data_IF_222304367718
#
_entry.id   IF_222304367718
#
_cell.length_a   1.000
_cell.length_b   1.000
_cell.length_c   1.000
_cell.angle_alpha   90.00
_cell.angle_beta   90.00
_cell.angle_gamma   90.00
#
_symmetry.space_group_name_H-M   'P 1'
#
loop_
_entity.id
_entity.type
_entity.pdbx_description
1 polymer ?
#
# COMPACT_ATOMS: atom_id res chain seq x y z
N UNK A 1 -50.01 -9.53 24.26
CA UNK A 1 -48.85 -9.01 23.94
C UNK A 1 -47.39 -9.61 23.98
N UNK A 2 -47.07 -10.51 22.82
CA UNK A 2 -45.85 -10.97 22.71
C UNK A 2 -45.10 -10.31 22.16
N UNK A 3 -43.61 -9.39 23.17
CA UNK A 3 -42.99 -8.86 22.54
C UNK A 3 -42.03 -9.98 21.81
N UNK A 4 -41.44 -9.66 20.83
CA UNK A 4 -40.86 -9.81 19.50
C UNK A 4 -38.81 -9.29 19.89
N UNK A 5 -38.50 -10.02 20.63
CA UNK A 5 -36.71 -9.52 21.25
C UNK A 5 -36.31 -9.89 19.60
N UNK A 6 -35.66 -8.83 19.00
CA UNK A 6 -34.86 -8.70 17.77
C UNK A 6 -33.07 -8.58 18.47
N UNK A 7 -32.97 -9.90 18.31
CA UNK A 7 -31.34 -9.86 18.58
C UNK A 7 -30.47 -9.54 17.36
N UNK A 8 -29.77 -8.39 17.61
CA UNK A 8 -28.90 -7.73 16.90
C UNK A 8 -27.95 -7.97 16.63
N UNK A 9 -27.77 -8.85 15.97
CA UNK A 9 -26.60 -9.63 15.39
C UNK A 9 -25.15 -8.76 14.78
N UNK A 10 -24.56 -7.98 15.78
CA UNK A 10 -23.27 -7.02 15.46
C UNK A 10 -22.43 -7.87 14.93
N UNK A 11 -22.12 -8.04 13.81
CA UNK A 11 -21.28 -8.59 12.91
C UNK A 11 -19.67 -7.66 13.08
N UNK A 12 -18.93 -7.76 14.17
CA UNK A 12 -17.69 -7.40 14.00
C UNK A 12 -17.00 -7.73 12.97
N UNK A 13 -16.70 -7.18 11.79
CA UNK A 13 -15.93 -7.09 11.03
C UNK A 13 -14.48 -6.95 11.90
N UNK A 14 -13.57 -7.96 12.03
CA UNK A 14 -12.31 -7.96 12.63
C UNK A 14 -11.63 -7.48 11.11
N UNK A 15 -11.54 -6.23 10.78
CA UNK A 15 -10.01 -5.91 9.81
C UNK A 15 -8.93 -6.31 10.61
N UNK A 16 -8.22 -7.45 10.55
CA UNK A 16 -7.25 -7.55 11.05
C UNK A 16 -6.07 -5.74 10.74
N UNK A 17 -6.12 -4.83 11.66
CA UNK A 17 -5.09 -3.85 11.44
C UNK A 17 -3.50 -4.91 11.93
N UNK A 18 -3.06 -5.19 10.30
CA UNK A 18 -1.89 -4.91 10.65
C UNK A 18 -0.90 -4.05 10.73
N UNK A 19 -0.17 -4.00 12.25
CA UNK A 19 0.49 -3.03 13.15
C UNK A 19 1.83 -3.23 12.11
N UNK A 20 2.55 -2.07 12.00
CA UNK A 20 3.64 -1.69 11.79
C UNK A 20 5.00 -2.17 12.79
N UNK A 21 5.85 -3.18 12.69
CA UNK A 21 7.06 -4.14 13.65
C UNK A 21 7.98 -2.73 14.29
N UNK A 22 7.86 -2.42 15.08
CA UNK A 22 8.55 -1.72 16.19
C UNK A 22 10.09 -2.73 16.48
N UNK A 23 11.09 -2.23 15.41
CA UNK A 23 11.94 -3.11 15.50
C UNK A 23 13.00 -2.58 16.97
N UNK A 24 13.36 -1.11 16.77
CA UNK A 24 13.84 -0.32 17.95
C UNK A 24 12.62 0.86 18.51
N UNK A 25 12.64 0.34 19.45
CA UNK A 25 11.34 1.56 20.68
C UNK A 25 12.31 2.68 20.70
N UNK A 26 11.26 3.60 20.58
CA UNK A 26 12.53 4.71 21.91
C UNK A 26 12.82 4.21 23.20
N UNK A 27 13.54 4.63 23.93
CA UNK A 27 13.75 4.08 25.32
C UNK A 27 14.59 3.37 25.25
N UNK A 28 15.13 2.21 23.97
CA UNK A 28 15.91 1.70 24.20
C UNK A 28 17.19 1.60 24.73
N UNK A 29 18.05 0.29 25.35
CA UNK A 29 19.08 0.69 25.89
C UNK A 29 20.04 0.20 24.91
N UNK A 30 21.06 1.54 24.76
CA UNK A 30 21.96 1.57 23.72
C UNK A 30 23.84 0.72 24.77
N UNK A 31 24.60 0.91 23.70
CA UNK A 31 26.09 0.97 23.88
C UNK A 31 26.31 2.62 23.78
N UNK A 32 27.17 3.22 24.64
CA UNK A 32 27.65 4.23 24.21
C UNK A 32 29.30 4.69 25.03
N UNK A 33 29.90 5.69 24.18
CA UNK A 33 31.04 6.11 24.34
C UNK A 33 31.31 7.62 24.34
N UNK A 34 31.19 8.65 25.61
CA UNK A 34 31.28 9.87 25.38
C UNK A 34 32.57 10.19 26.51
N UNK A 35 33.91 9.80 25.80
CA UNK A 35 35.37 10.11 26.11
C UNK A 35 35.66 11.55 26.11
N UNK A 36 35.48 11.20 24.05
CA UNK A 36 36.28 12.85 23.68
C UNK A 36 37.05 12.38 22.68
N UNK A 37 37.41 10.85 22.54
CA UNK A 37 38.79 10.39 22.21
C UNK A 37 37.79 10.14 20.32
N UNK A 38 38.76 9.91 19.49
CA UNK A 38 38.32 9.34 18.10
C UNK A 38 38.24 7.75 18.18
N UNK A 39 37.04 7.13 17.21
CA UNK A 39 37.05 6.00 17.42
C UNK A 39 37.84 5.67 15.87
N UNK A 40 37.53 6.85 15.21
CA UNK A 40 37.92 6.19 13.36
C UNK A 40 36.43 5.69 12.88
N UNK A 41 36.88 4.60 11.94
CA UNK A 41 35.57 4.05 11.41
C UNK A 41 35.27 2.70 11.34
N UNK A 42 36.20 1.98 12.12
CA UNK A 42 35.55 0.73 12.55
C UNK A 42 34.49 0.45 13.26
N UNK A 43 34.50 1.88 14.09
CA UNK A 43 33.41 1.17 15.31
C UNK A 43 32.28 1.27 14.70
N UNK A 44 31.37 1.46 13.64
CA UNK A 44 30.03 1.58 12.68
C UNK A 44 29.83 0.29 12.34
N UNK A 45 31.15 -0.86 12.35
CA UNK A 45 30.96 -2.27 11.34
C UNK A 45 30.27 -3.18 12.45
N UNK A 46 29.78 -4.64 12.18
CA UNK A 46 29.60 -5.62 12.90
C UNK A 46 30.98 -6.22 13.98
N UNK A 47 31.75 -6.30 12.93
CA UNK A 47 32.96 -6.81 13.84
C UNK A 47 33.81 -6.44 14.93
N UNK A 48 33.08 -4.58 15.81
CA UNK A 48 33.78 -4.05 16.54
C UNK A 48 33.60 -4.28 17.99
N UNK A 49 34.46 -4.49 19.04
CA UNK A 49 34.58 -5.10 20.12
C UNK A 49 33.87 -3.84 21.27
N UNK A 50 32.75 -3.71 21.75
CA UNK A 50 32.31 -2.46 22.27
C UNK A 50 32.11 -3.17 23.38
N UNK A 51 32.78 -3.99 24.25
CA UNK A 51 32.60 -4.53 25.63
C UNK A 51 33.11 -3.64 26.70
N UNK A 52 33.41 -2.68 26.49
CA UNK A 52 34.16 -1.63 27.43
C UNK A 52 33.54 -0.57 27.20
N UNK A 53 32.10 -0.01 26.21
CA UNK A 53 31.33 1.01 26.09
C UNK A 53 30.22 1.12 27.53
N UNK A 54 30.05 2.14 27.78
CA UNK A 54 29.16 2.24 28.90
C UNK A 54 27.49 1.92 28.25
N UNK A 55 26.31 1.54 28.88
CA UNK A 55 24.98 0.99 28.47
C UNK A 55 24.37 1.62 29.36
N UNK A 56 23.13 2.60 28.42
CA UNK A 56 22.28 3.53 29.30
C UNK A 56 20.96 3.03 28.26
N UNK A 57 19.95 3.93 28.85
CA UNK A 57 18.83 3.66 28.28
C UNK A 57 17.85 5.26 27.63
N UNK A 58 17.58 5.11 26.12
CA UNK A 58 17.53 6.43 25.61
C UNK A 58 16.44 6.88 26.33
N UNK A 59 16.64 8.70 26.33
CA UNK A 59 16.85 9.20 25.85
C UNK A 59 18.11 9.59 26.31
N UNK A 60 19.14 9.56 25.67
CA UNK A 60 20.63 9.60 26.29
C UNK A 60 21.28 11.30 25.85
N UNK A 61 21.94 11.52 26.68
CA UNK A 61 22.12 13.00 26.49
C UNK A 61 22.63 13.96 28.43
N UNK A 62 22.66 15.27 28.14
CA UNK A 62 22.29 15.86 29.71
C UNK A 62 21.79 17.77 28.78
N UNK A 63 21.68 17.93 30.11
CA UNK A 63 21.21 19.74 30.09
C UNK A 63 19.82 19.98 29.63
N UNK A 64 19.02 19.16 29.11
CA UNK A 64 17.51 19.39 28.80
C UNK A 64 16.67 18.87 30.74
N UNK A 65 17.07 17.98 30.98
CA UNK A 65 16.73 17.83 32.80
C UNK A 65 15.50 16.06 32.00
N UNK A 66 15.35 15.84 31.07
CA UNK A 66 14.75 14.52 30.79
C UNK A 66 14.96 13.17 30.56
N UNK A 67 16.64 13.62 30.37
CA UNK A 67 17.54 12.32 30.02
C UNK A 67 17.10 11.19 30.62
N UNK A 68 17.26 9.89 30.30
CA UNK A 68 17.08 8.62 31.07
C UNK A 68 18.17 8.01 31.64
N UNK A 69 19.02 8.83 30.54
CA UNK A 69 21.34 7.94 31.27
C UNK A 69 21.94 9.67 30.64
N UNK A 70 22.50 10.09 31.83
CA UNK A 70 23.35 11.36 31.32
C UNK A 70 24.44 10.53 30.86
N UNK A 71 24.54 11.28 29.89
CA UNK A 71 26.56 11.38 29.18
C UNK A 71 27.47 12.03 29.97
N UNK A 72 28.77 11.94 29.74
CA UNK A 72 29.78 12.73 30.28
C UNK A 72 30.08 14.01 29.25
N UNK A 73 29.96 14.84 29.69
CA UNK A 73 30.25 16.14 29.16
C UNK A 73 31.85 16.30 28.76
N UNK A 74 32.63 15.52 29.48
CA UNK A 74 34.57 15.76 29.63
C UNK A 74 34.17 17.00 30.98
N UNK A 75 33.58 17.68 31.53
CA UNK A 75 33.95 18.60 32.48
C UNK A 75 32.52 18.90 33.48
N UNK A 76 32.45 19.07 34.67
CA UNK A 76 31.46 19.21 35.48
C UNK A 76 31.72 20.67 36.13
N UNK A 77 30.89 21.43 36.60
CA UNK A 77 29.56 20.72 36.12
C UNK A 77 29.15 21.35 34.61
N UNK A 78 28.39 20.63 34.39
CA UNK A 78 27.94 20.63 32.86
C UNK A 78 27.90 22.03 32.15
N UNK A 79 26.39 22.70 33.09
CA UNK A 79 25.68 24.16 33.08
C UNK A 79 27.22 25.05 32.52
N UNK A 80 28.31 25.39 33.06
CA UNK A 80 29.37 25.98 33.40
C UNK A 80 30.46 25.66 32.21
N UNK A 81 30.13 24.89 31.91
CA UNK A 81 31.49 23.95 30.96
C UNK A 81 31.48 24.93 29.72
N UNK A 82 32.79 25.14 28.99
CA UNK A 82 33.25 25.26 27.79
C UNK A 82 34.15 24.87 26.81
N UNK A 83 34.11 23.48 27.34
CA UNK A 83 34.97 22.85 26.77
C UNK A 83 34.41 21.11 26.23
N UNK A 84 33.34 20.81 26.44
CA UNK A 84 32.75 20.04 26.19
C UNK A 84 32.98 18.88 25.09
N UNK A 85 32.91 17.66 25.05
CA UNK A 85 33.29 17.14 24.01
C UNK A 85 32.59 17.14 22.86
N UNK A 86 32.68 17.19 21.69
CA UNK A 86 32.18 17.61 20.32
C UNK A 86 30.59 16.23 19.99
N UNK A 87 31.87 14.97 20.30
CA UNK A 87 30.93 13.80 19.48
C UNK A 87 30.67 13.02 20.75
N UNK A 88 29.79 12.15 21.16
CA UNK A 88 29.37 10.62 21.22
C UNK A 88 28.71 10.13 20.27
N UNK A 89 29.21 8.27 21.09
CA UNK A 89 28.95 7.70 20.15
C UNK A 89 28.04 6.29 20.88
N UNK A 90 27.14 5.56 19.77
CA UNK A 90 25.82 5.13 20.14
C UNK A 90 26.29 3.42 19.43
N UNK A 91 26.03 2.77 20.12
CA UNK A 91 26.01 1.21 18.90
C UNK A 91 25.18 0.73 19.77
N UNK A 92 23.96 -0.12 18.93
CA UNK A 92 22.83 -1.35 18.96
C UNK A 92 23.42 -2.28 18.07
N UNK A 93 22.78 -3.86 18.72
CA UNK A 93 22.85 -4.82 17.34
C UNK A 93 21.29 -5.27 17.99
N UNK A 94 20.97 -5.71 16.40
CA UNK A 94 19.18 -6.09 16.33
C UNK A 94 19.20 -7.12 15.53
N UNK A 95 18.33 -8.25 15.44
CA UNK A 95 18.00 -9.22 14.24
C UNK A 95 16.84 -9.08 13.80
N UNK A 96 17.12 -8.71 12.17
CA UNK A 96 15.68 -8.71 11.15
C UNK A 96 15.48 -10.33 10.81
N UNK A 97 14.52 -10.60 11.01
CA UNK A 97 13.53 -11.73 10.70
C UNK A 97 13.48 -11.50 9.00
N UNK A 98 12.66 -12.48 9.15
CA UNK A 98 11.82 -12.25 7.27
C UNK A 98 11.17 -10.76 7.11
N UNK A 99 11.97 -10.64 6.14
CA UNK A 99 11.65 -8.93 5.44
C UNK A 99 10.63 -9.39 4.15
N UNK A 100 10.39 -10.18 3.92
CA UNK A 100 9.35 -10.93 2.60
C UNK A 100 8.01 -9.93 3.58
N UNK A 101 7.10 -9.58 4.95
CA UNK A 101 6.30 -8.83 5.06
C UNK A 101 6.41 -7.51 4.78
N UNK A 102 7.76 -6.68 4.53
CA UNK A 102 7.90 -5.32 4.55
C UNK A 102 8.10 -5.19 3.61
N UNK A 103 7.56 -3.46 3.19
CA UNK A 103 7.81 -2.54 2.42
C UNK A 103 9.05 -1.53 2.14
N UNK A 104 9.35 -1.42 3.71
CA UNK A 104 10.82 -0.21 3.73
C UNK A 104 10.25 -0.21 5.32
N UNK A 105 11.32 0.37 6.09
CA UNK A 105 11.85 1.02 7.46
C UNK A 105 11.33 2.49 7.46
N UNK A 106 11.30 3.07 8.62
CA UNK A 106 10.75 4.44 9.06
C UNK A 106 12.47 3.90 9.91
N UNK A 107 13.04 4.97 9.70
CA UNK A 107 13.61 5.68 11.02
C UNK A 107 13.82 7.24 11.82
N UNK A 108 12.82 7.38 13.03
CA UNK A 108 12.84 8.30 13.85
C UNK A 108 14.24 8.47 14.45
N UNK A 109 14.87 9.57 14.47
CA UNK A 109 15.82 9.90 15.41
C UNK A 109 15.59 11.01 16.31
N UNK A 110 15.90 11.53 17.58
CA UNK A 110 15.71 12.85 18.16
C UNK A 110 17.42 12.99 18.51
N UNK A 111 17.74 14.05 18.23
CA UNK A 111 18.98 14.25 18.21
C UNK A 111 19.09 16.12 18.32
N UNK A 112 20.12 16.45 19.58
CA UNK A 112 20.79 17.51 19.20
C UNK A 112 22.39 17.66 19.87
N UNK A 113 22.97 18.11 18.29
CA UNK A 113 22.73 19.25 17.99
C UNK A 113 22.37 18.33 16.11
N UNK A 114 23.76 17.80 16.21
CA UNK A 114 23.87 17.08 14.54
C UNK A 114 23.88 15.52 14.78
N UNK A 115 23.25 14.63 14.02
CA UNK A 115 23.45 13.24 14.19
C UNK A 115 24.41 12.65 12.41
N UNK A 116 24.94 11.22 12.62
CA UNK A 116 25.26 10.36 11.10
C UNK A 116 24.63 9.04 12.19
N UNK A 117 23.93 8.89 11.41
CA UNK A 117 23.27 6.95 11.61
C UNK A 117 24.31 5.97 10.63
N UNK A 118 24.71 4.52 11.01
CA UNK A 118 24.99 3.94 9.81
C UNK A 118 24.45 2.71 10.18
N UNK A 119 23.99 1.88 9.31
CA UNK A 119 24.15 0.17 9.24
C UNK A 119 25.27 -0.62 8.79
N UNK A 120 25.65 -1.53 9.53
CA UNK A 120 26.96 -2.43 9.34
C UNK A 120 28.18 -1.84 8.63
N UNK A 121 28.16 -0.56 9.54
CA UNK A 121 29.20 0.56 8.51
C UNK A 121 29.12 1.02 7.47
N UNK A 122 27.69 1.14 6.95
CA UNK A 122 27.22 2.33 5.56
C UNK A 122 26.30 3.32 6.42
N UNK A 123 26.97 4.40 6.11
CA UNK A 123 26.39 5.66 6.65
C UNK A 123 24.83 5.54 5.97
N UNK A 124 23.16 5.91 6.70
CA UNK A 124 22.31 5.35 5.88
C UNK A 124 21.57 7.00 6.01
N UNK A 125 22.13 7.71 6.89
CA UNK A 125 21.17 8.99 7.47
C UNK A 125 22.24 9.97 8.14
N UNK A 126 21.90 10.96 7.30
CA UNK A 126 22.62 12.24 7.94
C UNK A 126 21.71 13.26 8.64
N UNK A 127 21.75 14.36 9.05
CA UNK A 127 20.76 15.51 9.60
C UNK A 127 21.74 16.25 10.57
N UNK A 128 21.72 17.79 9.96
CA UNK A 128 22.60 18.47 11.03
C UNK A 128 23.92 18.99 10.88
N UNK A 129 24.40 18.04 9.60
CA UNK A 129 26.29 17.71 9.72
C UNK A 129 26.17 17.83 8.54
N UNK A 130 27.08 18.92 8.01
CA UNK A 130 27.25 19.26 6.27
C UNK A 130 27.56 17.87 5.73
N UNK A 131 27.41 17.89 4.57
CA UNK A 131 27.97 16.44 3.82
C UNK A 131 29.20 16.84 3.24
N UNK A 132 30.05 15.77 3.29
CA UNK A 132 31.65 15.63 3.08
C UNK A 132 32.21 14.96 4.38
N UNK A 133 33.74 14.93 3.81
CA UNK A 133 34.43 14.55 4.93
C UNK A 133 34.76 15.09 6.47
N UNK A 134 34.23 14.37 7.32
CA UNK A 134 34.31 14.64 8.70
C UNK A 134 34.88 14.10 9.91
N UNK A 135 35.32 14.82 10.84
CA UNK A 135 36.18 14.41 12.09
C UNK A 135 35.53 14.19 13.39
N UNK A 136 36.15 13.60 14.08
CA UNK A 136 35.32 13.64 15.63
C UNK A 136 35.13 14.82 16.06
N UNK A 137 35.67 16.16 15.48
CA UNK A 137 35.71 17.10 16.01
C UNK A 137 34.70 18.26 14.99
N UNK A 138 34.08 17.77 13.95
CA UNK A 138 33.55 18.16 13.12
C UNK A 138 32.21 18.73 13.84
N UNK A 139 31.99 20.07 13.70
CA UNK A 139 30.44 20.54 14.17
C UNK A 139 29.39 20.60 13.67
N UNK A 140 28.49 20.55 14.07
CA UNK A 140 26.74 20.62 13.74
C UNK A 140 26.47 21.64 13.46
N UNK A 141 25.73 21.99 12.65
CA UNK A 141 24.80 22.79 12.97
C UNK A 141 24.14 23.32 14.00
N UNK A 142 23.28 24.32 14.47
CA UNK A 142 22.54 24.28 15.93
C UNK A 142 21.07 23.83 15.33
N UNK A 143 20.27 23.08 16.35
CA UNK A 143 19.23 22.64 16.07
C UNK A 143 18.45 23.35 16.96
N UNK A 144 17.47 23.94 15.94
CA UNK A 144 16.66 24.81 16.74
C UNK A 144 15.63 24.02 17.38
N UNK A 145 14.96 22.96 17.54
CA UNK A 145 14.61 22.33 17.73
C UNK A 145 14.22 21.13 19.32
N UNK A 146 15.84 21.59 19.76
CA UNK A 146 16.43 21.47 21.30
C UNK A 146 16.21 19.85 21.67
N UNK A 147 16.23 18.96 20.38
CA UNK A 147 15.97 17.30 20.85
C UNK A 147 14.48 16.99 20.64
N UNK A 148 13.84 17.62 20.81
CA UNK A 148 12.38 17.29 21.04
C UNK A 148 11.52 16.45 20.15
N UNK A 149 12.01 17.31 18.66
CA UNK A 149 11.39 16.84 17.26
C UNK A 149 11.86 15.13 16.54
N UNK A 150 11.09 14.55 16.52
CA UNK A 150 11.71 13.69 16.00
C UNK A 150 12.02 13.47 14.42
N UNK A 151 13.58 13.41 13.98
CA UNK A 151 13.65 13.35 12.70
C UNK A 151 13.31 12.21 11.77
N UNK A 152 12.62 12.22 11.21
CA UNK A 152 12.26 10.91 9.82
C UNK A 152 12.64 11.29 8.43
N UNK A 153 12.91 9.91 8.70
CA UNK A 153 13.73 9.66 6.99
C UNK A 153 13.02 7.46 6.88
N UNK A 154 12.84 7.06 5.28
CA UNK A 154 12.53 6.19 5.21
C UNK A 154 13.79 5.65 4.78
N UNK A 155 13.98 4.47 4.83
CA UNK A 155 15.48 3.28 4.73
C UNK A 155 14.54 1.96 3.67
N UNK A 156 15.69 1.76 2.43
CA UNK A 156 15.18 0.62 1.72
C UNK A 156 15.07 -0.68 2.65
N UNK A 157 14.59 -2.07 2.18
CA UNK A 157 14.77 -2.89 2.39
C UNK A 157 16.48 -3.75 2.64
N UNK A 158 16.76 -3.17 1.40
CA UNK A 158 18.50 -3.27 1.02
C UNK A 158 19.23 -2.75 2.14
N UNK A 159 19.01 -1.98 2.96
CA UNK A 159 19.81 -1.52 4.09
C UNK A 159 19.63 -2.45 5.58
N UNK A 160 18.80 -3.40 5.65
CA UNK A 160 18.25 -4.23 6.88
C UNK A 160 18.09 -5.56 6.13
N UNK A 161 18.62 -6.32 5.40
CA UNK A 161 18.23 -7.54 4.84
C UNK A 161 18.11 -8.55 6.01
N UNK A 162 17.50 -9.75 6.25
CA UNK A 162 17.08 -10.79 7.10
C UNK A 162 18.18 -11.08 7.60
N UNK A 163 19.07 -10.85 8.93
CA UNK A 163 19.88 -11.45 9.93
C UNK A 163 20.37 -10.41 11.31
N UNK A 164 21.46 -10.57 11.43
CA UNK A 164 21.72 -9.66 12.64
C UNK A 164 22.58 -8.27 11.33
N UNK A 165 22.21 -6.93 12.37
CA UNK A 165 22.98 -5.62 12.20
C UNK A 165 23.59 -5.17 13.48
N UNK A 166 24.15 -4.23 13.09
CA UNK A 166 24.84 -3.01 14.04
C UNK A 166 23.55 -2.10 13.78
N UNK A 167 23.75 -1.07 14.07
CA UNK A 167 23.30 0.42 14.23
C UNK A 167 24.28 1.03 15.31
N UNK A 168 24.79 2.01 14.74
CA UNK A 168 25.94 3.04 15.04
C UNK A 168 25.32 4.44 14.61
N UNK A 169 25.38 5.26 15.74
CA UNK A 169 25.35 6.87 15.23
C UNK A 169 26.26 7.68 16.45
N UNK A 170 26.85 8.71 15.73
CA UNK A 170 27.48 9.44 16.18
C UNK A 170 26.68 10.80 16.41
N UNK A 171 26.49 12.14 17.57
CA UNK A 171 25.73 12.71 17.63
C UNK A 171 27.47 13.94 17.56
N UNK A 172 26.64 15.17 17.10
CA UNK A 172 28.22 16.38 17.07
C UNK A 172 27.19 17.27 17.79
N UNK A 173 28.27 17.75 18.47
CA UNK A 173 27.67 19.36 18.91
C UNK A 173 28.14 20.67 18.10
N UNK A 174 27.10 21.44 18.29
CA UNK A 174 27.38 22.95 17.73
C UNK A 174 28.40 23.48 18.21
N UNK A 175 28.96 23.98 19.05
CA UNK A 175 30.08 24.35 19.73
C UNK A 175 30.48 23.50 21.23
N UNK A 176 31.53 23.31 21.38
CA UNK A 176 32.14 22.91 22.88
C UNK A 176 31.60 23.54 24.07
N UNK A 177 30.95 24.28 23.74
CA UNK A 177 29.92 25.35 24.81
C UNK A 177 28.27 25.05 24.66
N UNK A 178 28.04 24.55 24.08
CA UNK A 178 26.42 24.12 23.81
C UNK A 178 25.55 23.37 25.01
N UNK A 179 24.76 24.08 25.48
CA UNK A 179 24.18 23.63 26.46
C UNK A 179 24.22 21.83 26.69
N UNK A 180 23.75 21.81 25.93
CA UNK A 180 22.70 19.88 26.16
C UNK A 180 23.53 19.33 24.35
N UNK A 181 22.74 18.09 25.00
CA UNK A 181 22.65 16.72 24.00
C UNK A 181 21.75 15.86 23.61
N UNK A 182 21.32 15.85 22.80
CA UNK A 182 20.53 14.30 23.16
C UNK A 182 20.27 13.40 22.16
N UNK A 183 20.00 12.28 22.31
CA UNK A 183 19.91 10.82 21.41
C UNK A 183 18.89 9.90 22.09
N UNK A 184 18.14 9.45 21.13
CA UNK A 184 17.33 8.49 21.06
C UNK A 184 16.89 8.02 19.25
N UNK A 185 16.03 6.79 19.64
CA UNK A 185 16.03 6.24 18.11
C UNK A 185 14.96 5.09 18.33
N UNK A 186 13.76 5.25 17.17
CA UNK A 186 12.94 4.20 16.88
C UNK A 186 13.64 4.08 15.18
N UNK A 187 13.26 2.70 15.07
CA UNK A 187 13.29 2.15 13.65
C UNK A 187 11.81 0.86 13.69
N UNK A 188 11.29 1.35 12.81
CA UNK A 188 10.14 0.80 12.52
C UNK A 188 9.79 0.21 11.48
N UNK A 189 9.78 -1.38 11.29
CA UNK A 189 9.25 -1.91 9.71
C UNK A 189 7.87 -1.89 9.70
N UNK A 190 7.57 -0.84 8.16
CA UNK A 190 6.14 -1.07 7.50
C UNK A 190 5.97 -2.20 6.92
N UNK A 191 4.52 -2.66 7.28
CA UNK A 191 4.37 -4.07 6.78
C UNK A 191 3.55 -3.46 4.84
N UNK A 192 4.31 -4.41 4.15
CA UNK A 192 3.67 -4.36 3.00
C UNK A 192 2.23 -4.84 3.26
N UNK A 193 1.05 -4.21 3.58
CA UNK A 193 -0.51 -4.58 3.68
C UNK A 193 -0.87 -4.24 2.41
N UNK A 194 -1.33 -4.99 1.27
CA UNK A 194 -2.23 -4.67 -0.01
C UNK A 194 -3.54 -4.57 0.64
N UNK A 195 -4.33 -3.16 0.26
CA UNK A 195 -5.85 -2.88 0.69
C UNK A 195 -6.55 -2.67 -0.77
N UNK A 196 -7.43 -3.24 -1.17
CA UNK A 196 -8.23 -2.75 -2.36
C UNK A 196 -9.08 -1.23 -2.16
N UNK A 197 -8.66 -0.76 -3.27
CA UNK A 197 -8.70 0.88 -3.53
C UNK A 197 -9.86 0.83 -4.59
N UNK A 198 -9.54 -0.07 -5.63
CA UNK A 198 -10.83 -0.08 -6.20
C UNK A 198 -11.24 -1.70 -6.62
N UNK A 199 -12.34 -2.17 -7.03
CA UNK A 199 -12.68 -3.34 -7.30
C UNK A 199 -13.25 -4.09 -6.23
N UNK A 200 -13.24 -5.20 -6.75
CA UNK A 200 -13.29 -6.14 -7.94
C UNK A 200 -14.36 -5.68 -9.03
N UNK A 201 -13.79 -6.01 -10.12
CA UNK A 201 -14.72 -5.64 -11.40
C UNK A 201 -14.36 -6.84 -12.61
N UNK A 202 -15.49 -7.02 -13.29
CA UNK A 202 -15.21 -8.13 -13.84
C UNK A 202 -15.50 -7.05 -15.39
N UNK A 203 -14.63 -8.10 -16.38
CA UNK A 203 -14.36 -7.30 -17.56
C UNK A 203 -14.27 -8.95 -18.78
N UNK A 204 -14.71 -8.48 -19.98
CA UNK A 204 -14.55 -9.54 -21.07
C UNK A 204 -14.61 -10.81 -20.59
N UNK A 205 -15.90 -11.03 -20.51
CA UNK A 205 -16.12 -12.77 -20.20
C UNK A 205 -16.37 -13.33 -21.59
N UNK A 206 -15.90 -14.60 -21.48
CA UNK A 206 -16.26 -15.41 -22.68
C UNK A 206 -17.17 -16.96 -22.19
N UNK A 207 -17.76 -17.74 -22.73
CA UNK A 207 -18.04 -19.20 -22.40
C UNK A 207 -17.30 -19.85 -21.41
N UNK A 208 -15.85 -20.00 -21.63
CA UNK A 208 -15.05 -20.41 -20.67
C UNK A 208 -13.27 -19.77 -19.88
N UNK A 209 -13.98 -18.43 -19.76
CA UNK A 209 -13.12 -17.64 -19.16
C UNK A 209 -13.39 -16.02 -18.63
N UNK A 210 -13.09 -15.13 -17.51
CA UNK A 210 -13.35 -14.00 -16.80
C UNK A 210 -12.06 -13.27 -16.96
N UNK A 211 -11.95 -12.27 -17.32
CA UNK A 211 -11.37 -10.96 -16.22
C UNK A 211 -11.53 -10.62 -15.09
N UNK A 212 -10.97 -10.57 -14.15
CA UNK A 212 -11.18 -10.50 -12.83
C UNK A 212 -10.61 -9.26 -12.04
N UNK A 213 -10.88 -8.02 -12.56
CA UNK A 213 -9.38 -6.42 -12.00
C UNK A 213 -9.80 -5.47 -10.63
N UNK A 214 -8.92 -5.16 -10.43
CA UNK A 214 -9.01 -4.59 -9.52
C UNK A 214 -7.36 -3.47 -9.13
N UNK A 215 -7.76 -3.00 -8.21
CA UNK A 215 -6.20 -2.21 -7.66
C UNK A 215 -5.97 -2.03 -6.04
N UNK A 216 -4.44 -1.92 -6.23
CA UNK A 216 -4.45 -1.62 -4.55
C UNK A 216 -3.66 -0.51 -4.10
N UNK A 217 -3.41 -0.57 -3.17
CA UNK A 217 -2.96 0.89 -2.39
C UNK A 217 -1.37 0.74 -2.57
N UNK A 218 -0.60 -0.43 -2.79
CA UNK A 218 0.87 -0.98 -2.68
C UNK A 218 0.74 -1.61 -3.78
N UNK A 219 1.93 -2.34 -4.45
CA UNK A 219 2.56 -3.16 -5.33
C UNK A 219 2.50 -4.76 -4.61
N UNK A 220 1.51 -5.30 -5.40
CA UNK A 220 1.19 -6.64 -4.81
C UNK A 220 1.09 -7.43 -5.79
N UNK A 221 1.69 -9.12 -5.45
CA UNK A 221 1.30 -10.04 -6.85
C UNK A 221 0.06 -10.41 -6.60
N UNK A 222 -1.05 -11.19 -7.75
CA UNK A 222 -2.48 -11.29 -7.91
C UNK A 222 -2.40 -12.96 -7.83
N UNK A 223 -3.82 -12.73 -6.82
CA UNK A 223 -4.32 -14.73 -6.62
C UNK A 223 -5.77 -14.11 -6.47
N UNK A 224 -6.18 -15.53 -7.24
CA UNK A 224 -8.01 -15.88 -7.50
C UNK A 224 -7.98 -16.77 -6.82
N UNK A 225 -8.98 -17.41 -6.20
CA UNK A 225 -9.38 -18.31 -5.88
C UNK A 225 -10.59 -18.58 -6.72
N UNK A 226 -10.86 -19.94 -7.13
CA UNK A 226 -12.15 -19.43 -7.48
C UNK A 226 -12.83 -21.18 -7.44
N UNK A 227 -14.29 -20.98 -7.48
CA UNK A 227 -15.31 -22.70 -7.23
C UNK A 227 -16.27 -22.57 -7.71
N UNK A 228 -17.08 -23.04 -7.95
CA UNK A 228 -18.33 -23.67 -8.13
C UNK A 228 -19.42 -23.54 -6.92
N UNK A 229 -18.90 -23.70 -5.34
CA UNK A 229 -19.53 -23.78 -4.54
C UNK A 229 -19.41 -22.45 -3.56
N UNK A 230 -20.18 -21.97 -2.86
CA UNK A 230 -19.74 -21.03 -2.30
C UNK A 230 -19.04 -21.57 -0.92
N UNK A 231 -18.12 -20.47 -0.66
CA UNK A 231 -17.09 -21.02 0.44
C UNK A 231 -15.96 -22.16 0.02
N UNK A 232 -15.67 -22.74 -0.88
CA UNK A 232 -15.68 -23.41 -1.53
C UNK A 232 -14.72 -23.29 -2.57
N UNK A 233 -13.61 -22.73 -2.31
CA UNK A 233 -12.80 -22.19 -3.89
C UNK A 233 -11.68 -22.94 -4.04
N UNK A 234 -11.72 -24.20 -4.54
CA UNK A 234 -10.66 -25.01 -5.19
C UNK A 234 -10.31 -25.05 -6.42
N UNK A 235 -9.46 -24.16 -6.82
CA UNK A 235 -8.76 -23.62 -8.00
C UNK A 235 -8.27 -22.21 -7.91
N UNK A 236 -6.90 -22.20 -8.69
CA UNK A 236 -6.65 -20.83 -8.02
C UNK A 236 -5.64 -20.32 -9.29
N UNK A 237 -5.86 -18.92 -9.61
CA UNK A 237 -4.50 -18.30 -10.33
C UNK A 237 -3.78 -17.88 -9.86
N UNK A 238 -2.66 -17.32 -10.11
CA UNK A 238 -1.77 -16.73 -9.40
C UNK A 238 -0.61 -15.84 -10.95
N UNK A 239 -0.94 -14.49 -10.05
CA UNK A 239 0.51 -13.56 -11.31
C UNK A 239 1.30 -13.11 -10.49
N UNK A 240 2.51 -13.70 -10.82
CA UNK A 240 3.72 -13.67 -9.92
C UNK A 240 4.30 -11.68 -9.84
N UNK A 241 3.48 -10.77 -11.20
CA UNK A 241 3.84 -9.58 -11.47
C UNK A 241 3.20 -8.41 -10.11
N UNK A 242 4.29 -7.78 -10.02
CA UNK A 242 4.15 -6.83 -7.95
C UNK A 242 3.34 -5.57 -9.32
N UNK A 243 1.78 -5.04 -8.79
CA UNK A 243 1.65 -4.23 -9.37
C UNK A 243 0.18 -3.78 -8.48
N UNK A 244 0.15 -2.33 -8.70
CA UNK A 244 -1.26 -1.60 -7.79
C UNK A 244 -2.27 -2.42 -9.01
N UNK A 245 -2.49 -2.22 -10.22
CA UNK A 245 -3.33 -2.40 -11.51
C UNK A 245 -3.27 -3.85 -12.20
N UNK A 246 -4.56 -4.92 -11.04
CA UNK A 246 -4.50 -6.01 -11.10
C UNK A 246 -5.10 -6.87 -12.24
N UNK A 247 -5.06 -7.40 -13.34
CA UNK A 247 -6.04 -7.99 -14.37
C UNK A 247 -5.52 -9.74 -14.26
N UNK A 248 -6.76 -10.35 -13.88
CA UNK A 248 -6.27 -11.96 -13.87
C UNK A 248 -7.26 -12.25 -14.34
N UNK A 249 -6.94 -13.43 -15.97
CA UNK A 249 -8.13 -14.01 -16.89
C UNK A 249 -7.79 -15.37 -15.98
N UNK A 250 -9.31 -15.83 -15.75
CA UNK A 250 -9.54 -17.13 -14.87
C UNK A 250 -10.33 -17.65 -16.14
N UNK A 251 -9.29 -18.80 -16.54
CA UNK A 251 -9.82 -20.14 -17.94
C UNK A 251 -10.05 -21.19 -17.63
N UNK A 252 -10.75 -21.98 -18.59
CA UNK A 252 -11.10 -23.41 -18.37
C UNK A 252 -12.16 -23.39 -17.69
N UNK A 253 -13.13 -22.47 -18.16
CA UNK A 253 -14.55 -22.72 -17.19
C UNK A 253 -15.32 -23.49 -18.13
N UNK A 254 -16.17 -24.35 -17.21
CA UNK A 254 -17.77 -23.98 -17.81
C UNK A 254 -18.59 -23.19 -18.67
N UNK A 255 -19.00 -23.30 -19.92
CA UNK A 255 -20.17 -22.10 -20.20
C UNK A 255 -21.43 -22.09 -19.41
N UNK A 256 -21.98 -21.06 -19.51
CA UNK A 256 -23.11 -20.77 -18.53
C UNK A 256 -23.13 -21.45 -16.93
N UNK A 257 -21.89 -21.15 -16.36
CA UNK A 257 -21.62 -22.02 -14.94
C UNK A 257 -21.86 -20.61 -14.52
N UNK A 258 -21.93 -20.60 -12.72
CA UNK A 258 -21.64 -19.54 -11.96
C UNK A 258 -20.62 -20.54 -10.69
N UNK A 259 -19.05 -19.22 -10.45
CA UNK A 259 -18.32 -19.44 -10.36
C UNK A 259 -18.03 -18.44 -9.06
N UNK A 260 -17.90 -18.67 -7.64
CA UNK A 260 -17.43 -18.06 -6.62
C UNK A 260 -16.22 -17.62 -6.73
N UNK A 261 -15.77 -16.40 -6.24
CA UNK A 261 -14.41 -16.05 -6.60
C UNK A 261 -14.12 -15.49 -5.09
N UNK A 262 -12.57 -15.38 -4.33
CA UNK A 262 -12.11 -14.49 -3.95
C UNK A 262 -10.77 -13.66 -5.03
N UNK A 263 -10.15 -12.27 -4.04
CA UNK A 263 -9.09 -12.06 -4.91
C UNK A 263 -7.90 -11.53 -3.56
N UNK A 264 -6.55 -12.17 -3.98
CA UNK A 264 -5.59 -11.63 -3.13
C UNK A 264 -4.29 -11.41 -3.08
N UNK A 265 -3.87 -11.91 -2.79
CA UNK A 265 -1.83 -11.73 -2.99
C UNK A 265 -1.28 -12.70 -1.95
N UNK A 266 -0.26 -13.40 -2.20
CA UNK A 266 0.82 -14.15 -1.82
C UNK A 266 2.22 -13.36 -1.58
N UNK A 267 2.46 -12.06 -1.85
CA UNK A 267 3.74 -11.35 -2.16
C UNK A 267 3.20 -9.66 -1.05
N UNK A 268 3.61 -9.63 0.41
CA UNK A 268 4.67 -10.57 1.28
C UNK A 268 4.25 -11.94 2.09
N UNK A 269 2.80 -11.78 1.94
CA UNK A 269 2.14 -12.89 2.76
C UNK A 269 0.79 -13.44 1.93
N UNK A 270 0.51 -14.66 2.65
CA UNK A 270 -0.88 -14.87 1.96
C UNK A 270 -1.89 -13.81 2.66
N UNK A 271 -2.36 -13.55 1.81
CA UNK A 271 -3.50 -12.27 1.96
C UNK A 271 -4.77 -12.55 0.98
N UNK A 272 -5.81 -12.66 1.81
CA UNK A 272 -7.43 -13.04 0.92
C UNK A 272 -7.68 -11.06 1.36
N UNK A 273 -8.22 -10.32 0.18
CA UNK A 273 -8.43 -9.09 0.16
C UNK A 273 -9.85 -8.70 -0.20
N UNK A 274 -10.76 -9.77 -0.58
CA UNK A 274 -11.60 -10.09 -1.12
C UNK A 274 -12.35 -10.96 -1.34
N UNK A 275 -13.73 -11.40 -0.12
CA UNK A 275 -14.17 -12.75 -0.44
C UNK A 275 -15.66 -12.77 -0.05
N UNK A 276 -16.40 -13.91 -0.21
CA UNK A 276 -17.63 -13.80 0.18
C UNK A 276 -18.53 -14.55 -1.01
N UNK A 277 -20.46 -14.68 -0.63
CA UNK A 277 -21.12 -15.23 -1.27
C UNK A 277 -21.68 -14.48 -2.45
N UNK A 278 -21.03 -13.16 -2.41
CA UNK A 278 -21.08 -11.81 -3.16
C UNK A 278 -20.35 -12.06 -4.47
N UNK A 279 -19.33 -12.46 -4.06
CA UNK A 279 -18.01 -12.28 -4.89
C UNK A 279 -18.08 -13.62 -5.96
N UNK A 280 -19.16 -13.09 -7.11
CA UNK A 280 -19.22 -14.42 -8.13
C UNK A 280 -19.55 -13.94 -9.31
N UNK A 281 -19.48 -14.57 -10.88
CA UNK A 281 -19.42 -13.90 -11.81
C UNK A 281 -20.06 -15.98 -12.70
N UNK A 282 -20.64 -15.04 -13.75
CA UNK A 282 -21.41 -16.37 -14.61
C UNK A 282 -20.81 -16.49 -16.20
N UNK A 283 -20.19 -17.57 -16.71
CA UNK A 283 -19.86 -17.50 -17.96
C UNK A 283 -20.87 -17.23 -18.88
N UNK A 284 -20.22 -16.82 -19.91
CA UNK A 284 -21.34 -16.40 -21.10
C UNK A 284 -22.01 -17.83 -21.60
N UNK A 285 -23.01 -18.11 -21.75
CA UNK A 285 -23.93 -19.17 -22.78
C UNK A 285 -23.24 -19.47 -23.97
N UNK A 286 -23.52 -20.61 -24.67
CA UNK A 286 -23.43 -20.96 -25.92
C UNK A 286 -23.96 -20.44 -26.90
N UNK A 287 -23.04 -19.66 -28.05
CA UNK A 287 -23.61 -18.69 -28.94
C UNK A 287 -25.44 -19.35 -29.41
N UNK A 288 -26.10 -18.46 -30.02
CA UNK A 288 -26.96 -19.46 -30.55
C UNK A 288 -28.23 -19.98 -29.33
N UNK A 289 -28.21 -20.03 -28.23
CA UNK A 289 -28.63 -20.92 -27.55
C UNK A 289 -29.97 -20.07 -27.17
N UNK A 290 -31.42 -19.85 -27.28
CA UNK A 290 -32.61 -18.90 -26.71
C UNK A 290 -32.58 -19.13 -25.35
N UNK A 291 -32.49 -17.95 -24.71
CA UNK A 291 -32.62 -17.62 -23.35
C UNK A 291 -33.02 -16.12 -22.62
N UNK A 292 -34.24 -16.43 -21.76
CA UNK A 292 -33.93 -14.83 -21.17
C UNK A 292 -32.95 -14.35 -20.61
N UNK A 293 -32.62 -13.20 -20.91
CA UNK A 293 -31.78 -12.87 -20.22
C UNK A 293 -31.43 -11.32 -20.14
N UNK A 294 -31.12 -10.56 -18.60
CA UNK A 294 -31.07 -9.30 -18.45
C UNK A 294 -30.43 -8.28 -18.34
N UNK A 295 -30.08 -7.19 -19.17
CA UNK A 295 -29.09 -6.59 -19.18
C UNK A 295 -29.46 -4.99 -18.17
N UNK A 296 -28.59 -4.46 -17.53
CA UNK A 296 -28.76 -3.01 -17.64
C UNK A 296 -27.89 -2.05 -18.71
N UNK A 297 -28.84 -1.47 -19.13
CA UNK A 297 -28.31 -0.19 -20.05
C UNK A 297 -28.43 1.00 -19.33
N UNK A 298 -27.05 1.83 -19.59
CA UNK A 298 -27.24 2.84 -18.57
C UNK A 298 -25.94 4.03 -19.50
N UNK A 299 -26.22 5.16 -19.71
CA UNK A 299 -25.14 6.05 -19.80
C UNK A 299 -25.37 7.36 -18.65
N UNK A 300 -24.02 8.23 -19.15
CA UNK A 300 -23.86 9.31 -17.94
C UNK A 300 -23.77 9.12 -16.79
N UNK A 301 -23.57 7.92 -16.58
CA UNK A 301 -23.10 7.18 -14.81
C UNK A 301 -21.76 7.85 -13.97
N UNK A 302 -21.21 8.30 -14.45
CA UNK A 302 -20.30 8.85 -13.53
C UNK A 302 -20.22 10.34 -12.80
N UNK A 303 -21.08 10.99 -12.70
CA UNK A 303 -21.16 12.21 -12.69
C UNK A 303 -21.02 12.58 -10.68
N UNK A 304 -20.95 11.72 -9.94
CA UNK A 304 -21.07 11.26 -8.53
C UNK A 304 -22.54 12.40 -7.58
N UNK A 305 -23.24 12.25 -8.28
CA UNK A 305 -24.25 13.05 -8.05
C UNK A 305 -25.63 12.06 -7.32
N UNK A 306 -26.67 12.43 -6.36
CA UNK A 306 -27.60 11.78 -5.59
C UNK A 306 -28.74 11.35 -6.42
N UNK A 307 -28.94 11.94 -7.62
CA UNK A 307 -29.37 11.65 -9.05
C UNK A 307 -28.63 10.50 -9.55
N UNK A 308 -27.70 10.01 -9.67
CA UNK A 308 -26.67 8.79 -10.12
C UNK A 308 -27.14 7.22 -8.87
N UNK A 309 -26.85 8.10 -7.60
CA UNK A 309 -27.20 6.89 -6.40
C UNK A 309 -28.56 6.62 -6.75
N UNK A 310 -29.46 7.46 -6.74
CA UNK A 310 -31.36 7.95 -6.64
C UNK A 310 -31.60 6.24 -7.80
N UNK A 311 -30.84 6.95 -9.32
CA UNK A 311 -31.47 5.52 -10.17
C UNK A 311 -30.58 4.43 -9.97
N UNK A 312 -29.37 3.98 -9.29
CA UNK A 312 -28.88 3.05 -9.02
C UNK A 312 -29.74 1.98 -8.09
N UNK A 313 -29.96 2.92 -7.16
CA UNK A 313 -30.51 2.39 -5.66
C UNK A 313 -32.37 1.84 -6.10
N UNK A 314 -33.01 2.52 -7.31
CA UNK A 314 -34.42 2.12 -7.83
C UNK A 314 -33.98 1.04 -8.67
N UNK A 315 -33.01 1.01 -9.34
CA UNK A 315 -32.42 -0.70 -10.01
C UNK A 315 -32.43 -1.91 -9.15
N UNK A 316 -31.53 -1.52 -8.41
CA UNK A 316 -31.60 -2.34 -7.55
C UNK A 316 -33.05 -3.05 -6.63
N UNK A 317 -33.09 -1.93 -6.08
CA UNK A 317 -35.02 -2.11 -5.88
C UNK A 317 -35.93 -3.14 -6.66
N UNK A 318 -36.00 -2.56 -7.89
CA UNK A 318 -36.48 -3.43 -9.10
C UNK A 318 -36.00 -4.65 -9.94
N UNK A 319 -34.72 -5.11 -9.35
CA UNK A 319 -33.38 -6.22 -9.84
C UNK A 319 -34.04 -7.25 -8.29
N UNK A 320 -34.60 -6.41 -7.27
CA UNK A 320 -34.71 -7.65 -6.08
C UNK A 320 -33.68 -8.48 -5.71
N UNK A 321 -34.03 -9.77 -5.63
CA UNK A 321 -33.28 -10.53 -5.55
C UNK A 321 -32.44 -11.33 -6.92
N UNK A 322 -32.92 -11.07 -8.36
CA UNK A 322 -32.62 -11.50 -9.65
C UNK A 322 -31.18 -10.85 -9.92
N UNK A 323 -30.68 -11.27 -11.08
CA UNK A 323 -29.41 -10.79 -11.44
C UNK A 323 -29.40 -10.02 -12.53
N UNK A 324 -28.76 -9.69 -13.32
CA UNK A 324 -28.33 -8.66 -14.43
C UNK A 324 -27.34 -10.01 -15.03
N UNK A 325 -27.15 -10.67 -16.48
CA UNK A 325 -26.54 -10.81 -17.28
C UNK A 325 -25.36 -10.26 -17.70
N UNK A 326 -25.52 -8.73 -17.38
CA UNK A 326 -23.92 -8.09 -18.17
C UNK A 326 -24.50 -6.57 -17.98
N UNK A 327 -23.62 -5.48 -17.55
CA UNK A 327 -24.22 -4.28 -17.46
C UNK A 327 -23.44 -3.74 -18.78
N UNK A 328 -24.17 -2.93 -19.65
CA UNK A 328 -24.19 -2.06 -20.84
C UNK A 328 -23.68 -0.13 -20.49
N UNK A 329 -22.01 0.07 -20.78
CA UNK A 329 -22.26 1.26 -20.35
C UNK A 329 -21.86 2.46 -21.71
N UNK A 330 -22.90 2.94 -21.89
CA UNK A 330 -22.84 3.86 -23.43
C UNK A 330 -22.50 5.31 -23.32
N UNK A 331 -21.10 5.10 -22.70
CA UNK A 331 -20.34 6.37 -22.66
C UNK A 331 -20.48 7.51 -21.02
N UNK A 332 -19.52 8.36 -21.15
CA UNK A 332 -19.23 9.34 -19.95
C UNK A 332 -19.75 8.71 -18.74
N UNK A 333 -18.82 7.64 -18.50
CA UNK A 333 -19.10 6.48 -17.41
C UNK A 333 -18.10 7.47 -16.55
N UNK A 334 -16.85 8.57 -16.91
CA UNK A 334 -16.25 9.63 -15.67
C UNK A 334 -16.59 10.99 -15.73
N UNK A 335 -17.00 11.83 -15.24
CA UNK A 335 -17.31 13.37 -15.28
C UNK A 335 -16.33 13.89 -14.40
N UNK A 336 -15.47 15.23 -15.19
CA UNK A 336 -16.05 16.10 -16.39
C UNK A 336 -14.98 15.50 -17.37
N UNK A 337 -13.80 14.92 -17.09
CA UNK A 337 -12.89 14.82 -17.90
C UNK A 337 -12.19 13.27 -18.41
N UNK A 338 -13.27 12.06 -17.82
CA UNK A 338 -12.56 10.78 -17.63
C UNK A 338 -11.63 10.39 -16.90
N UNK A 339 -11.03 11.44 -15.78
CA UNK A 339 -9.88 11.00 -15.11
C UNK A 339 -9.69 9.70 -14.44
N UNK A 340 -8.62 9.26 -14.41
CA UNK A 340 -8.51 8.33 -12.75
C UNK A 340 -9.24 8.56 -11.50
N UNK A 341 -8.60 9.82 -11.28
CA UNK A 341 -9.64 10.40 -9.81
C UNK A 341 -11.05 10.77 -9.96
N UNK A 342 -11.79 10.89 -11.51
CA UNK A 342 -13.05 10.95 -11.39
C UNK A 342 -13.97 9.35 -11.31
N UNK A 343 -12.69 8.70 -12.21
CA UNK A 343 -13.55 7.49 -12.27
C UNK A 343 -13.69 7.11 -10.46
N UNK A 344 -12.30 6.80 -10.04
CA UNK A 344 -12.39 6.66 -8.41
C UNK A 344 -13.17 6.68 -7.38
N UNK A 345 -14.20 8.61 -7.78
CA UNK A 345 -14.99 9.25 -6.74
C UNK A 345 -16.21 8.74 -8.00
N UNK A 346 -16.66 8.94 -8.99
CA UNK A 346 -17.97 8.98 -9.73
C UNK A 346 -19.03 7.42 -9.81
N UNK A 347 -17.39 6.84 -10.22
CA UNK A 347 -17.85 5.55 -11.32
C UNK A 347 -17.73 4.46 -9.94
N UNK A 348 -16.76 4.30 -9.68
CA UNK A 348 -16.49 2.76 -8.66
C UNK A 348 -16.82 2.70 -7.78
N UNK A 349 -16.71 3.52 -6.79
CA UNK A 349 -17.71 3.47 -5.13
C UNK A 349 -18.98 3.26 -5.69
N UNK A 350 -19.72 4.11 -6.30
CA UNK A 350 -21.34 3.88 -6.67
C UNK A 350 -22.06 2.92 -6.66
N UNK A 351 -21.12 2.00 -7.44
CA UNK A 351 -21.53 0.31 -7.93
C UNK A 351 -20.54 -0.87 -7.70
N UNK A 352 -19.36 -0.51 -7.24
CA UNK A 352 -18.78 -1.81 -6.83
C UNK A 352 -19.51 -2.70 -6.00
N UNK A 353 -20.27 -2.35 -5.02
CA UNK A 353 -20.61 -2.98 -3.84
C UNK A 353 -21.59 -3.70 -4.18
N UNK A 354 -22.35 -3.37 -5.19
CA UNK A 354 -23.60 -3.95 -5.88
C UNK A 354 -23.75 -4.88 -6.86
N UNK A 355 -23.06 -4.06 -7.98
CA UNK A 355 -22.94 -4.68 -9.42
C UNK A 355 -21.63 -5.14 -9.88
N UNK A 356 -20.53 -4.39 -9.80
CA UNK A 356 -19.31 -4.49 -10.60
C UNK A 356 -18.75 -6.25 -10.34
N UNK A 357 -18.65 -6.43 -8.67
CA UNK A 357 -17.99 -7.46 -8.66
C UNK A 357 -18.80 -8.88 -8.96
N UNK A 358 -19.71 -8.97 -9.42
CA UNK A 358 -20.83 -10.24 -9.99
C UNK A 358 -21.53 -9.71 -11.34
N UNK A 359 -21.33 -8.67 -11.99
CA UNK A 359 -22.22 -8.60 -13.53
C UNK A 359 -21.03 -8.19 -14.11
N UNK A 360 -21.25 -8.68 -15.59
CA UNK A 360 -19.67 -8.52 -16.27
C UNK A 360 -20.14 -6.98 -16.77
N UNK A 361 -19.45 -6.05 -17.07
CA UNK A 361 -19.22 -4.88 -17.82
C UNK A 361 -19.16 -4.86 -18.83
N UNK A 362 -19.38 -4.00 -20.09
CA UNK A 362 -19.61 -3.91 -21.30
C UNK A 362 -19.44 -2.50 -21.56
N UNK A 363 -18.46 -1.32 -21.33
CA UNK A 363 -18.46 -0.38 -21.55
C UNK A 363 -18.15 -0.14 -22.91
N UNK A 364 -18.47 1.14 -23.39
CA UNK A 364 -18.10 2.22 -24.37
C UNK A 364 -17.57 3.07 -23.48
N UNK A 365 -16.43 4.17 -24.55
CA UNK A 365 -16.55 5.63 -23.80
C UNK A 365 -16.81 6.31 -25.13
N UNK A 366 -17.45 7.74 -24.02
CA UNK A 366 -18.12 8.87 -24.31
C UNK A 366 -17.38 9.96 -24.56
N UNK A 367 -17.71 11.06 -24.41
CA UNK A 367 -17.13 12.07 -25.31
C UNK A 367 -16.19 12.86 -23.89
N UNK A 368 -16.96 12.62 -22.55
CA UNK A 368 -16.47 12.74 -21.32
C UNK A 368 -15.27 12.05 -21.15
N UNK A 369 -15.43 10.32 -21.37
CA UNK A 369 -14.24 9.65 -21.36
C UNK A 369 -13.02 10.33 -21.65
N UNK A 370 -12.97 10.84 -22.38
CA UNK A 370 -12.04 11.74 -23.95
C UNK A 370 -11.84 13.02 -23.44
N UNK A 371 -12.40 13.25 -21.95
CA UNK A 371 -12.19 14.95 -21.73
C UNK A 371 -12.06 16.12 -22.67
N UNK A 372 -13.58 15.81 -23.76
CA UNK A 372 -13.67 16.25 -24.33
C UNK A 372 -12.93 16.99 -25.74
N UNK A 373 -11.88 16.10 -26.00
CA UNK A 373 -10.67 16.79 -26.40
C UNK A 373 -10.45 15.61 -27.88
N UNK A 374 -10.75 16.28 -29.02
CA UNK A 374 -10.34 15.14 -30.55
C UNK A 374 -9.08 14.46 -30.28
N UNK A 375 -7.75 14.78 -29.85
CA UNK A 375 -6.67 14.45 -29.87
C UNK A 375 -6.69 13.15 -29.35
N UNK A 376 -7.44 13.33 -28.21
CA UNK A 376 -7.33 11.57 -26.83
C UNK A 376 -8.39 11.00 -27.77
N UNK A 377 -9.62 10.75 -28.86
CA UNK A 377 -10.19 10.08 -29.39
C UNK A 377 -9.43 9.53 -30.76
N UNK A 378 -8.43 10.09 -31.07
CA UNK A 378 -7.42 9.84 -32.14
C UNK A 378 -6.28 8.60 -31.30
N UNK A 379 -5.86 8.99 -30.59
CA UNK A 379 -4.83 8.08 -30.19
C UNK A 379 -5.31 7.57 -28.23
N UNK A 380 -6.16 7.52 -28.21
CA UNK A 380 -7.10 6.57 -27.04
C UNK A 380 -6.31 6.98 -26.27
N UNK A 381 -5.18 7.49 -25.52
CA UNK A 381 -4.56 7.85 -24.39
C UNK A 381 -5.36 8.74 -23.40
N UNK A 382 -6.41 7.57 -22.52
CA UNK A 382 -7.00 7.90 -21.97
C UNK A 382 -7.36 6.69 -20.79
N UNK A 383 -7.42 7.03 -19.67
CA UNK A 383 -7.69 6.12 -18.28
C UNK A 383 -8.32 5.10 -18.66
N UNK A 384 -9.11 5.20 -19.34
CA UNK A 384 -10.57 4.47 -19.76
C UNK A 384 -9.79 2.38 -20.07
N UNK A 385 -8.72 3.41 -21.10
CA UNK A 385 -8.28 1.54 -21.77
C UNK A 385 -7.27 1.40 -20.75
N UNK A 386 -6.67 1.80 -19.68
CA UNK A 386 -6.15 1.01 -18.90
C UNK A 386 -6.89 0.52 -17.59
N UNK A 387 -8.25 0.91 -17.46
CA UNK A 387 -9.39 0.14 -16.54
C UNK A 387 -9.83 -1.04 -16.81
N UNK A 388 -10.16 -0.74 -18.13
CA UNK A 388 -11.00 -2.07 -18.71
C UNK A 388 -10.39 -2.93 -19.82
N UNK A 389 -10.54 -4.20 -19.65
CA UNK A 389 -9.97 -4.98 -21.31
C UNK A 389 -11.00 -5.53 -21.71
N UNK A 390 -10.97 -4.99 -23.04
CA UNK A 390 -12.48 -5.47 -23.87
C UNK A 390 -12.04 -6.04 -25.22
N UNK A 391 -12.59 -6.93 -25.82
CA UNK A 391 -12.62 -8.22 -27.30
C UNK A 391 -11.66 -7.09 -27.60
N UNK A 392 -10.57 -7.55 -28.39
CA UNK A 392 -9.93 -7.16 -29.70
C UNK A 392 -10.12 -8.10 -30.61
N UNK A 393 -10.21 -9.54 -30.30
CA UNK A 393 -9.51 -10.69 -31.62
C UNK A 393 -10.78 -11.33 -31.25
N UNK A 394 -12.36 -10.53 -30.90
CA UNK A 394 -13.51 -11.63 -30.92
C UNK A 394 -13.21 -12.49 -29.92
N UNK A 395 -12.33 -12.99 -29.00
CA UNK A 395 -12.67 -13.50 -27.45
C UNK A 395 -14.28 -13.60 -27.15
N UNK A 396 -14.88 -12.34 -27.04
CA UNK A 396 -16.12 -12.95 -26.76
C UNK A 396 -17.19 -12.97 -27.41
N UNK A 397 -16.53 -13.54 -29.00
CA UNK A 397 -17.53 -13.40 -30.15
C UNK A 397 -17.64 -11.97 -30.97
N UNK A 398 -18.49 -12.36 -31.59
CA UNK A 398 -18.68 -11.11 -32.86
C UNK A 398 -17.40 -10.81 -33.68
N UNK A 399 -17.10 -9.27 -34.27
CA UNK A 399 -16.03 -9.56 -35.26
C UNK A 399 -14.85 -8.89 -34.34
N UNK A 400 -13.74 -9.63 -35.02
CA UNK A 400 -12.33 -8.57 -34.43
C UNK A 400 -12.19 -7.37 -35.02
N UNK A 401 -12.10 -6.19 -33.44
CA UNK A 401 -11.86 -4.88 -34.32
C UNK A 401 -10.46 -4.65 -34.10
N UNK A 402 -9.36 -5.01 -33.58
CA UNK A 402 -8.26 -5.33 -33.31
C UNK A 402 -7.96 -3.73 -32.01
N UNK A 403 -9.15 -3.36 -31.87
CA UNK A 403 -8.90 -2.12 -30.41
C UNK A 403 -10.00 -2.30 -29.47
N UNK A 404 -9.78 -2.06 -28.53
CA UNK A 404 -10.30 -1.97 -27.36
C UNK A 404 -11.35 -0.58 -27.32
N UNK A 405 -10.88 0.57 -28.64
CA UNK A 405 -12.23 1.06 -28.67
C UNK A 405 -13.50 1.31 -29.52
N UNK A 406 -13.67 0.45 -29.86
CA UNK A 406 -14.59 0.01 -30.35
C UNK A 406 -14.82 -2.13 -30.37
N UNK A 407 -15.92 -2.51 -30.23
CA UNK A 407 -15.80 -4.43 -30.69
C UNK A 407 -17.04 -4.69 -30.27
N UNK A 408 -17.69 -5.89 -30.64
CA UNK A 408 -18.73 -6.62 -30.28
C UNK A 408 -18.58 -7.99 -29.87
N UNK A 409 -19.74 -8.65 -29.11
CA UNK A 409 -19.63 -9.35 -27.84
C UNK A 409 -20.92 -10.07 -28.69
N UNK A 410 -20.52 -11.67 -28.24
CA UNK A 410 -22.08 -12.48 -28.66
C UNK A 410 -22.52 -12.73 -26.87
N UNK A 411 -24.04 -12.87 -26.43
CA UNK A 411 -24.38 -13.67 -25.51
C UNK A 411 -25.74 -13.88 -26.26
N UNK A 412 -25.56 -15.59 -25.93
CA UNK A 412 -26.74 -16.66 -26.51
C UNK A 412 -26.71 -16.37 -27.63
N UNK A 413 -28.22 -16.27 -28.13
CA UNK A 413 -28.49 -15.82 -29.44
C UNK A 413 -28.24 -14.13 -29.79
N UNK A 414 -28.26 -13.40 -28.85
CA UNK A 414 -27.80 -11.75 -29.13
C UNK A 414 -26.52 -11.25 -29.49
N UNK A 415 -26.39 -10.71 -30.74
CA UNK A 415 -25.16 -10.10 -31.01
C UNK A 415 -24.85 -8.49 -30.61
#
# INVERSE_FOLDING_TARGET
MKAVLQLLFLLLYFNPTFSNVTVISYGSSWKYLDDGSSQGTAWTGTGFNDASWSSGIGQLGYGDGDESATLNAGCTPVASCTSKFITSYFRKNITIGSTATYLNYTLNVRRDDGIIVYVDGVEVYRNNIATGAFTYLTLASNATDDGNAAQTTTLSLAQFPTGNHTIAAEIHQTTASSSDISFDMELVANENNASVTRGPYLNMATQNSVHIRWRTNVNANSVVNYGTVDGSLTSTVTDATLTTEHDVTVTGLSNDTKYFYSIGNTNPAIQTLNTGSKYFFTTLPLRGVERSSRFWVIGDCGNNTSNQLNVRNSYMQYMGNNHADGMLLLGDNAYNAGTDAEYQTGFYPQYQDSLLRNVILWPAPGNHDYANNATRQNDHAIPYFSMFTLPTAAESGGIASGTEAYYSYDFANIH
#
